data_IF_381676158849
#
_entry.id   IF_381676158849
#
_cell.length_a   1.000
_cell.length_b   1.000
_cell.length_c   1.000
_cell.angle_alpha   90.00
_cell.angle_beta   90.00
_cell.angle_gamma   90.00
#
_symmetry.space_group_name_H-M   'P 1'
#
loop_
_entity.id
_entity.type
_entity.pdbx_description
1 polymer ?
#
# COMPACT_ATOMS: atom_id res chain seq x y z
N UNK A 1 -61.15 24.41 41.30
CA UNK A 1 -60.30 25.66 40.45
C UNK A 1 -59.05 25.82 41.01
N UNK A 2 -57.68 25.28 40.62
CA UNK A 2 -57.02 25.93 41.32
C UNK A 2 -55.93 25.92 40.04
N UNK A 3 -55.71 27.42 39.73
CA UNK A 3 -54.16 27.94 38.61
C UNK A 3 -52.96 27.75 38.84
N UNK A 4 -52.50 27.23 38.01
CA UNK A 4 -51.09 26.55 38.88
C UNK A 4 -50.63 28.02 37.58
N UNK A 5 -49.09 28.08 38.52
CA UNK A 5 -48.53 29.54 38.28
C UNK A 5 -47.33 28.95 37.23
N UNK A 6 -47.26 29.20 36.15
CA UNK A 6 -45.80 29.38 35.54
C UNK A 6 -44.72 29.79 35.50
N UNK A 7 -43.38 29.35 36.39
CA UNK A 7 -42.78 29.99 36.14
C UNK A 7 -41.55 30.49 34.80
N UNK A 8 -41.54 31.64 34.98
CA UNK A 8 -40.92 31.86 33.61
C UNK A 8 -39.14 31.78 33.77
N UNK A 9 -38.39 31.16 33.14
CA UNK A 9 -36.70 30.86 33.34
C UNK A 9 -36.28 32.57 33.12
N UNK A 10 -35.36 33.15 33.85
CA UNK A 10 -34.25 34.50 33.83
C UNK A 10 -33.52 33.99 33.11
N UNK A 11 -33.23 34.49 31.66
CA UNK A 11 -32.22 34.66 31.17
C UNK A 11 -31.06 35.15 31.70
N UNK A 12 -29.76 34.62 31.83
CA UNK A 12 -28.63 35.05 32.57
C UNK A 12 -27.91 35.45 31.12
N UNK A 13 -27.23 36.71 31.39
CA UNK A 13 -26.51 37.46 30.58
C UNK A 13 -24.65 36.45 30.54
N UNK A 14 -24.26 36.19 28.92
CA UNK A 14 -23.17 35.92 28.75
C UNK A 14 -21.86 36.61 29.29
N UNK A 15 -20.73 35.56 30.24
CA UNK A 15 -19.85 36.54 30.87
C UNK A 15 -18.89 36.94 29.61
N UNK A 16 -18.30 38.05 29.54
CA UNK A 16 -16.96 38.08 28.54
C UNK A 16 -15.89 37.41 28.91
N UNK A 17 -15.42 36.90 28.19
CA UNK A 17 -14.34 35.41 28.11
C UNK A 17 -13.11 36.73 28.17
N UNK A 18 -12.06 36.14 28.45
CA UNK A 18 -10.78 36.75 28.06
C UNK A 18 -9.99 36.35 27.38
N UNK A 19 -9.34 37.76 26.72
CA UNK A 19 -8.64 38.04 25.24
C UNK A 19 -7.07 36.93 25.40
N UNK A 20 -7.53 35.71 24.43
CA UNK A 20 -6.08 35.22 24.26
C UNK A 20 -5.05 36.26 23.48
N UNK A 21 -3.73 35.70 23.48
CA UNK A 21 -2.61 36.62 23.37
C UNK A 21 -1.94 35.66 22.40
N UNK A 22 -2.23 35.84 21.61
CA UNK A 22 -1.58 34.57 20.26
C UNK A 22 -0.21 34.40 20.63
N UNK A 23 0.20 33.16 19.96
CA UNK A 23 1.93 33.13 19.66
C UNK A 23 2.40 34.03 18.53
N UNK A 24 3.85 34.89 19.50
CA UNK A 24 5.15 35.12 18.60
C UNK A 24 5.32 34.20 17.35
N UNK A 25 5.40 34.80 16.10
CA UNK A 25 6.22 34.02 15.02
C UNK A 25 7.81 34.23 15.34
N UNK A 26 7.66 33.33 15.22
CA UNK A 26 9.72 33.34 15.24
C UNK A 26 10.35 32.41 13.77
N UNK A 27 10.56 33.49 12.91
CA UNK A 27 11.00 33.02 11.59
C UNK A 27 11.92 32.19 11.65
N UNK A 28 12.11 30.75 10.83
CA UNK A 28 13.01 30.01 10.76
C UNK A 28 14.47 30.68 9.92
N UNK A 29 15.67 30.66 11.02
CA UNK A 29 16.95 31.15 9.96
C UNK A 29 16.93 29.47 8.90
N UNK A 30 17.34 29.96 7.81
CA UNK A 30 17.43 29.12 6.74
C UNK A 30 18.73 28.28 6.68
N UNK A 31 19.27 27.43 6.71
CA UNK A 31 20.31 26.45 7.01
C UNK A 31 20.19 25.91 4.84
N UNK A 32 20.75 26.25 4.55
CA UNK A 32 21.16 25.41 2.74
C UNK A 32 21.71 24.04 2.77
N UNK A 33 20.96 23.42 1.87
CA UNK A 33 21.25 22.31 1.41
C UNK A 33 22.83 21.98 1.29
N UNK A 34 23.60 21.36 2.23
CA UNK A 34 25.32 20.62 1.72
C UNK A 34 25.21 19.66 0.65
N UNK A 35 26.04 20.19 -0.61
CA UNK A 35 26.07 18.94 -1.69
C UNK A 35 26.38 17.81 -1.18
N UNK A 36 26.19 16.74 -1.63
CA UNK A 36 26.72 15.43 -1.81
C UNK A 36 26.79 15.01 -2.85
N UNK A 37 28.48 15.25 -3.46
CA UNK A 37 29.01 14.54 -4.28
C UNK A 37 28.25 12.77 -4.82
N UNK A 38 28.02 12.96 -5.83
CA UNK A 38 27.74 11.74 -6.22
C UNK A 38 28.97 10.55 -6.40
N UNK A 39 29.35 9.60 -5.82
CA UNK A 39 30.39 8.89 -6.13
C UNK A 39 29.29 7.97 -7.87
N UNK A 40 30.22 8.04 -8.67
CA UNK A 40 30.02 6.59 -9.76
C UNK A 40 30.42 5.55 -9.06
N UNK A 41 29.55 4.71 -9.33
CA UNK A 41 29.48 3.17 -8.98
C UNK A 41 30.06 2.63 -11.13
N UNK A 42 30.90 1.98 -10.89
CA UNK A 42 31.72 1.43 -12.00
C UNK A 42 30.97 0.22 -11.83
N UNK A 43 30.59 -0.73 -12.87
CA UNK A 43 30.22 -1.82 -12.81
C UNK A 43 31.27 -3.06 -13.13
N UNK A 44 31.34 -3.47 -11.79
CA UNK A 44 31.85 -4.98 -11.58
C UNK A 44 31.78 -6.31 -12.80
N UNK A 45 31.77 -6.65 -13.92
CA UNK A 45 31.32 -7.68 -14.49
C UNK A 45 32.35 -8.58 -14.19
N UNK A 46 31.53 -9.73 -14.12
CA UNK A 46 31.89 -11.51 -14.21
C UNK A 46 31.26 -12.18 -15.02
N UNK A 47 31.89 -12.49 -15.55
CA UNK A 47 32.12 -13.75 -16.68
C UNK A 47 31.48 -15.25 -16.18
N UNK A 48 31.40 -16.14 -16.96
CA UNK A 48 30.76 -17.67 -16.65
C UNK A 48 32.22 -18.56 -16.47
N UNK A 49 31.77 -19.24 -15.29
CA UNK A 49 32.88 -20.10 -14.98
C UNK A 49 32.21 -21.36 -15.02
N UNK A 50 32.40 -22.32 -15.45
CA UNK A 50 32.39 -23.69 -14.64
C UNK A 50 31.38 -24.92 -15.22
N UNK A 51 31.78 -25.45 -16.56
CA UNK A 51 31.54 -26.46 -17.14
C UNK A 51 32.21 -27.29 -16.55
N UNK A 52 31.60 -28.43 -15.64
CA UNK A 52 31.77 -29.67 -14.86
C UNK A 52 31.67 -31.03 -15.68
N UNK A 53 32.37 -31.75 -16.02
CA UNK A 53 31.95 -33.34 -16.23
C UNK A 53 31.78 -34.54 -15.84
N UNK A 54 30.34 -34.82 -15.12
CA UNK A 54 30.07 -35.50 -14.45
C UNK A 54 30.81 -36.99 -15.10
N UNK A 55 31.53 -37.32 -15.32
CA UNK A 55 31.61 -38.97 -15.66
C UNK A 55 30.97 -40.16 -14.26
N UNK A 56 30.09 -40.42 -14.07
CA UNK A 56 29.73 -41.93 -13.42
C UNK A 56 29.45 -42.86 -14.14
N UNK A 57 30.44 -44.01 -14.22
CA UNK A 57 30.51 -44.95 -14.81
C UNK A 57 29.37 -46.04 -14.11
N UNK A 58 28.62 -46.40 -15.35
CA UNK A 58 27.77 -47.50 -15.21
C UNK A 58 27.60 -48.55 -16.21
N UNK A 59 28.61 -50.17 -16.11
CA UNK A 59 28.62 -51.06 -16.53
C UNK A 59 27.27 -51.23 -17.20
N UNK A 60 26.97 -51.53 -18.52
CA UNK A 60 26.34 -52.51 -19.00
C UNK A 60 26.34 -54.39 -18.85
N UNK A 61 25.88 -54.93 -18.54
CA UNK A 61 25.79 -55.91 -18.74
C UNK A 61 24.71 -56.40 -19.70
N UNK A 62 25.34 -57.49 -20.25
CA UNK A 62 24.89 -58.13 -22.01
C UNK A 62 24.38 -59.01 -22.21
N UNK A 63 22.95 -59.09 -22.41
CA UNK A 63 22.00 -60.08 -22.59
C UNK A 63 20.73 -59.74 -23.17
N UNK A 64 20.33 -60.52 -24.37
CA UNK A 64 18.92 -60.45 -24.59
C UNK A 64 18.68 -59.95 -26.48
N UNK A 65 19.21 -60.45 -26.97
CA UNK A 65 18.55 -60.63 -28.51
C UNK A 65 16.67 -61.05 -28.55
N UNK A 66 16.28 -59.97 -29.31
CA UNK A 66 14.64 -60.07 -29.12
C UNK A 66 13.60 -58.47 -30.43
N UNK A 67 14.06 -59.18 -31.28
CA UNK A 67 13.61 -58.79 -32.50
C UNK A 67 11.78 -57.84 -32.04
N UNK A 68 11.66 -57.14 -32.23
CA UNK A 68 10.63 -56.58 -31.63
C UNK A 68 9.72 -55.28 -32.16
N UNK A 69 9.49 -54.64 -33.47
CA UNK A 69 9.08 -53.40 -34.02
C UNK A 69 8.12 -53.26 -32.43
N UNK A 70 8.63 -51.83 -32.61
CA UNK A 70 7.60 -50.51 -32.02
C UNK A 70 8.02 -49.57 -32.48
N UNK A 71 8.47 -48.81 -33.78
CA UNK A 71 8.40 -47.51 -34.29
C UNK A 71 6.62 -46.75 -34.08
N UNK A 72 6.84 -45.71 -33.81
CA UNK A 72 5.60 -45.00 -33.77
C UNK A 72 5.22 -44.36 -32.62
N UNK A 73 5.47 -43.27 -32.12
CA UNK A 73 4.25 -42.67 -31.02
C UNK A 73 5.32 -40.93 -30.44
N UNK A 74 6.23 -40.64 -30.77
CA UNK A 74 6.60 -39.54 -30.66
C UNK A 74 6.49 -38.48 -31.46
N UNK A 75 5.62 -37.89 -31.95
CA UNK A 75 5.34 -36.63 -32.60
C UNK A 75 3.66 -36.33 -32.76
N UNK A 76 3.72 -34.81 -31.47
CA UNK A 76 2.94 -33.72 -31.80
C UNK A 76 2.66 -33.34 -30.42
N UNK A 77 3.65 -32.18 -30.01
CA UNK A 77 3.33 -31.08 -29.61
C UNK A 77 4.55 -30.03 -29.61
N UNK A 78 3.86 -29.49 -31.21
CA UNK A 78 5.04 -29.03 -31.50
C UNK A 78 4.83 -27.57 -33.26
N UNK A 79 3.42 -26.96 -32.93
CA UNK A 79 3.07 -26.18 -33.68
C UNK A 79 1.96 -25.34 -32.90
N UNK A 80 2.65 -24.44 -32.44
CA UNK A 80 2.31 -22.71 -32.05
C UNK A 80 3.15 -21.72 -31.34
N UNK A 81 4.36 -21.80 -31.26
CA UNK A 81 5.56 -21.22 -30.72
C UNK A 81 5.87 -20.16 -31.79
N UNK A 82 5.95 -19.51 -32.68
CA UNK A 82 6.34 -18.35 -33.91
C UNK A 82 6.38 -17.25 -33.96
N UNK A 83 4.93 -17.00 -33.32
CA UNK A 83 4.45 -15.75 -32.90
C UNK A 83 3.77 -15.29 -31.79
N UNK A 84 3.50 -15.95 -30.87
CA UNK A 84 3.12 -15.83 -29.54
C UNK A 84 4.38 -15.17 -28.68
N UNK A 85 5.70 -15.34 -29.11
CA UNK A 85 6.59 -14.85 -28.19
C UNK A 85 6.89 -13.42 -27.87
N UNK A 86 6.60 -12.83 -28.47
CA UNK A 86 6.61 -11.19 -28.75
C UNK A 86 5.59 -10.49 -27.65
N UNK A 87 3.95 -11.46 -27.49
CA UNK A 87 3.13 -10.62 -26.95
C UNK A 87 2.95 -11.44 -25.28
N UNK A 88 3.88 -12.59 -25.18
CA UNK A 88 3.70 -13.15 -23.86
C UNK A 88 4.29 -12.32 -22.80
N UNK A 89 5.61 -11.54 -22.65
CA UNK A 89 5.61 -10.42 -21.73
C UNK A 89 4.53 -9.68 -22.08
N UNK A 90 4.06 -9.33 -22.62
CA UNK A 90 3.42 -7.98 -22.36
C UNK A 90 1.78 -8.61 -21.32
N UNK A 91 1.43 -9.78 -21.84
CA UNK A 91 0.07 -10.31 -21.27
C UNK A 91 0.35 -10.69 -19.93
N UNK A 92 2.27 -11.21 -19.52
CA UNK A 92 2.15 -11.80 -18.71
C UNK A 92 2.81 -10.70 -17.25
N UNK A 93 3.07 -9.15 -17.98
CA UNK A 93 3.09 -7.83 -17.54
C UNK A 93 2.35 -7.20 -17.00
N UNK A 94 0.99 -7.49 -17.11
CA UNK A 94 -0.41 -7.10 -17.58
C UNK A 94 -1.34 -8.09 -16.38
N UNK A 95 -0.81 -8.92 -16.24
CA UNK A 95 -1.04 -10.07 -15.24
C UNK A 95 -0.71 -9.40 -13.85
N UNK A 96 0.85 -9.17 -13.90
CA UNK A 96 1.50 -8.98 -12.37
C UNK A 96 1.27 -7.54 -12.19
N UNK A 97 0.41 -6.14 -12.83
CA UNK A 97 0.17 -4.86 -12.29
C UNK A 97 -0.87 -5.22 -11.34
N UNK A 98 -0.11 -4.27 -10.13
CA UNK A 98 -1.27 -4.37 -8.82
C UNK A 98 -2.67 -4.01 -9.10
N UNK A 99 -3.90 -4.14 -8.55
CA UNK A 99 -5.14 -3.90 -9.12
C UNK A 99 -5.19 -2.20 -9.34
N UNK A 100 -5.03 -1.87 -8.34
CA UNK A 100 -5.07 -0.01 -7.80
C UNK A 100 -3.92 0.58 -8.15
N UNK A 101 -2.53 0.26 -8.87
CA UNK A 101 -1.95 1.16 -9.17
C UNK A 101 -2.02 2.32 -10.10
N UNK A 102 -2.10 3.62 -9.84
CA UNK A 102 -2.21 4.58 -10.35
C UNK A 102 -3.97 4.96 -11.06
N UNK A 103 -5.13 4.14 -9.72
CA UNK A 103 -6.58 4.16 -9.80
C UNK A 103 -6.72 5.80 -8.74
N UNK A 104 -7.65 5.86 -9.51
CA UNK A 104 -8.70 6.83 -7.79
C UNK A 104 -8.89 5.96 -6.69
N UNK A 105 -8.94 6.82 -6.04
CA UNK A 105 -9.79 6.63 -4.32
C UNK A 105 -11.18 6.54 -4.12
N UNK A 106 -11.94 6.48 -5.19
CA UNK A 106 -13.15 6.12 -5.57
C UNK A 106 -13.42 4.72 -5.57
N UNK A 107 -12.50 4.29 -7.05
CA UNK A 107 -12.77 2.56 -7.22
C UNK A 107 -12.26 2.17 -6.09
N UNK A 108 -11.15 2.26 -5.08
CA UNK A 108 -11.20 1.57 -3.87
C UNK A 108 -12.84 1.66 -3.20
N UNK A 109 -12.93 2.43 -2.65
CA UNK A 109 -14.28 3.35 -1.97
C UNK A 109 -15.83 2.44 -2.64
N UNK A 110 -15.86 2.30 -3.95
CA UNK A 110 -16.27 1.10 -4.19
C UNK A 110 -16.40 0.00 -4.40
N UNK A 111 -15.08 -0.63 -4.64
CA UNK A 111 -15.04 -1.92 -4.32
C UNK A 111 -15.22 -2.28 -2.60
N UNK A 112 -14.74 -1.33 -1.89
CA UNK A 112 -15.18 -1.08 -0.14
C UNK A 112 -16.39 -1.15 -0.02
N UNK A 113 -17.56 -1.00 -0.79
CA UNK A 113 -19.11 -0.54 -0.55
C UNK A 113 -19.26 0.64 0.44
N UNK A 114 -18.37 1.34 0.34
CA UNK A 114 -18.29 2.76 0.95
C UNK A 114 -19.47 3.43 1.02
N UNK A 115 -20.13 3.86 1.81
CA UNK A 115 -20.99 5.27 1.86
C UNK A 115 -20.45 6.27 1.82
N UNK A 116 -20.77 7.65 1.38
CA UNK A 116 -20.90 9.27 1.46
C UNK A 116 -19.41 9.32 1.18
N UNK A 117 -18.85 8.94 -0.21
CA UNK A 117 -17.71 8.97 -0.68
C UNK A 117 -17.33 10.22 -0.70
N UNK A 118 -16.38 11.42 -0.25
CA UNK A 118 -15.51 12.70 -0.79
C UNK A 118 -14.28 12.93 -1.06
N UNK A 119 -13.91 12.99 -2.43
CA UNK A 119 -12.60 12.89 -2.57
C UNK A 119 -11.97 14.64 -1.87
N UNK A 120 -10.41 13.75 -1.22
CA UNK A 120 -9.75 15.37 -1.02
C UNK A 120 -9.75 15.67 -1.60
N UNK A 121 -9.76 17.30 -1.22
CA UNK A 121 -9.54 18.84 -2.73
C UNK A 121 -8.21 19.12 -2.24
N UNK A 122 -7.63 18.63 -1.32
CA UNK A 122 -6.59 19.57 -0.30
C UNK A 122 -5.27 18.62 -1.07
N UNK A 123 -4.98 18.60 -2.06
CA UNK A 123 -3.24 17.78 -2.35
C UNK A 123 -2.77 18.44 -1.64
N UNK A 124 -2.28 18.55 -0.41
CA UNK A 124 -1.58 19.43 0.62
C UNK A 124 0.08 18.76 -0.10
N UNK A 125 1.15 19.80 -0.78
CA UNK A 125 2.61 19.38 -1.06
C UNK A 125 2.79 18.23 -0.10
N UNK A 126 2.62 17.23 0.20
CA UNK A 126 2.78 16.30 1.34
C UNK A 126 4.38 15.64 0.67
N UNK A 127 5.35 15.24 1.72
CA UNK A 127 6.53 15.07 1.14
C UNK A 127 5.82 13.77 -0.08
N UNK A 128 5.58 13.03 0.24
CA UNK A 128 4.64 11.74 -0.80
C UNK A 128 3.46 12.15 -2.18
N UNK A 129 4.06 11.99 -3.28
CA UNK A 129 3.30 11.86 -4.14
C UNK A 129 2.24 10.42 -3.99
N UNK A 130 1.11 10.70 -3.97
CA UNK A 130 -0.25 10.18 -4.06
C UNK A 130 -1.00 10.24 -5.10
N UNK A 131 -1.47 9.30 -5.67
CA UNK A 131 -2.04 9.81 -7.15
C UNK A 131 -3.77 10.33 -6.69
N UNK A 132 -4.15 9.68 -5.55
CA UNK A 132 -5.87 10.39 -5.41
C UNK A 132 -5.99 9.88 -3.97
N UNK A 133 -6.95 10.61 -3.53
CA UNK A 133 -7.20 10.49 -1.86
C UNK A 133 -8.40 11.38 -1.74
N UNK A 134 -9.42 10.03 -0.28
CA UNK A 134 -10.76 10.83 -0.32
C UNK A 134 -11.21 10.20 1.04
N UNK A 135 -12.21 10.36 1.74
CA UNK A 135 -12.97 9.56 2.69
C UNK A 135 -13.83 8.82 2.67
N UNK A 136 -14.46 7.87 3.30
CA UNK A 136 -16.13 7.59 3.01
C UNK A 136 -15.97 6.77 4.36
N UNK A 137 -17.45 6.42 4.25
CA UNK A 137 -17.72 5.60 5.75
C UNK A 137 -17.81 3.86 5.23
N UNK A 138 -16.99 3.50 6.18
CA UNK A 138 -17.11 1.72 6.27
C UNK A 138 -17.43 1.42 7.40
N UNK A 139 -18.67 0.66 7.45
CA UNK A 139 -19.37 0.38 8.56
C UNK A 139 -19.69 1.28 9.68
N UNK A 140 -19.73 1.99 9.46
CA UNK A 140 -20.23 3.42 10.10
C UNK A 140 -18.51 4.16 10.69
N UNK A 141 -17.69 3.96 10.28
CA UNK A 141 -16.11 4.51 10.79
C UNK A 141 -15.81 5.23 9.58
N UNK A 142 -15.34 5.89 9.85
CA UNK A 142 -14.94 6.91 8.28
C UNK A 142 -13.55 6.56 8.13
N UNK A 143 -13.19 6.28 7.47
CA UNK A 143 -11.71 5.93 6.53
C UNK A 143 -11.30 6.61 5.46
N UNK A 144 -10.08 7.01 5.63
CA UNK A 144 -9.46 8.06 4.53
C UNK A 144 -8.66 6.42 3.62
N UNK A 145 -8.58 6.81 2.28
CA UNK A 145 -8.02 5.95 1.18
C UNK A 145 -7.54 6.86 0.16
N UNK A 146 -6.21 6.30 0.27
CA UNK A 146 -5.32 7.05 -0.35
C UNK A 146 -4.61 5.98 -1.61
N UNK A 147 -4.22 6.13 -2.75
CA UNK A 147 -3.72 5.51 -3.64
C UNK A 147 -2.40 6.39 -4.77
N UNK A 148 -1.89 5.31 -5.03
CA UNK A 148 -0.74 6.33 -5.68
C UNK A 148 -0.05 5.70 -7.06
N UNK A 149 0.62 5.97 -7.72
CA UNK A 149 0.99 5.78 -9.19
C UNK A 149 2.00 4.86 -9.05
N UNK A 150 3.07 4.82 -8.18
CA UNK A 150 3.79 3.76 -8.32
C UNK A 150 3.99 2.81 -7.06
N UNK A 151 4.12 2.00 -6.87
CA UNK A 151 4.41 0.76 -5.25
C UNK A 151 5.27 1.29 -4.65
N UNK A 152 6.36 1.92 -5.37
CA UNK A 152 7.55 2.43 -4.43
C UNK A 152 7.19 3.53 -3.40
N UNK A 153 6.12 4.82 -3.70
CA UNK A 153 5.29 5.19 -3.49
C UNK A 153 4.88 5.09 -1.99
N UNK A 154 3.81 3.86 -2.32
CA UNK A 154 2.71 3.31 -1.06
C UNK A 154 4.03 2.81 -0.02
N UNK A 155 5.48 2.49 -0.71
CA UNK A 155 6.35 1.28 0.17
C UNK A 155 6.78 2.49 1.33
N UNK A 156 6.96 3.76 0.69
CA UNK A 156 7.53 4.76 1.46
C UNK A 156 6.36 5.48 2.65
N UNK A 157 5.34 5.76 2.16
CA UNK A 157 4.12 5.97 2.92
C UNK A 157 4.08 5.03 4.01
N UNK A 158 4.35 3.87 3.78
CA UNK A 158 4.21 2.81 4.84
C UNK A 158 5.45 2.67 5.73
N UNK A 159 6.63 3.00 4.81
CA UNK A 159 7.87 3.07 6.15
C UNK A 159 8.05 4.67 6.80
N UNK A 160 7.03 5.86 6.42
CA UNK A 160 6.67 6.75 7.21
C UNK A 160 5.98 7.04 8.16
N UNK A 161 4.69 6.32 8.10
CA UNK A 161 3.33 5.72 9.08
C UNK A 161 3.78 4.44 9.61
N UNK A 162 5.42 3.83 9.72
CA UNK A 162 5.75 2.83 10.67
C UNK A 162 7.07 3.85 11.72
N UNK A 163 7.45 4.73 11.22
CA UNK A 163 9.06 5.68 11.85
C UNK A 163 8.65 6.88 12.02
N UNK A 164 7.66 7.58 11.64
CA UNK A 164 7.54 8.68 11.92
C UNK A 164 6.64 9.45 13.04
N UNK A 165 4.84 8.70 12.32
CA UNK A 165 3.57 8.33 13.38
C UNK A 165 3.95 8.17 14.48
N UNK A 166 4.70 7.37 15.52
CA UNK A 166 4.78 7.25 17.02
C UNK A 166 5.26 8.19 17.07
N UNK A 167 6.08 9.03 16.70
CA UNK A 167 6.73 10.23 16.88
C UNK A 167 5.80 11.47 17.35
N UNK A 168 4.85 11.69 15.82
CA UNK A 168 4.29 12.70 16.04
C UNK A 168 3.03 12.82 16.43
N UNK A 169 2.35 11.32 16.65
CA UNK A 169 1.08 10.99 16.83
C UNK A 169 1.36 10.24 17.85
N UNK A 170 1.48 10.44 19.14
CA UNK A 170 1.50 9.39 20.11
C UNK A 170 0.65 8.62 20.31
N UNK A 171 -0.84 9.16 20.13
CA UNK A 171 -2.14 8.63 20.41
C UNK A 171 -2.22 7.52 19.63
N UNK A 172 -1.40 7.20 17.87
CA UNK A 172 -1.45 6.46 17.25
C UNK A 172 -0.78 5.14 17.60
N UNK A 173 -0.13 4.80 18.45
CA UNK A 173 1.01 3.69 18.65
C UNK A 173 -0.52 2.48 19.07
N UNK A 174 0.10 1.03 18.47
CA UNK A 174 -0.70 0.01 18.33
C UNK A 174 -1.80 0.33 17.49
N UNK A 175 -2.31 1.58 16.63
CA UNK A 175 -3.30 1.80 15.85
C UNK A 175 -2.92 0.54 14.58
N UNK A 176 -3.93 0.58 13.85
CA UNK A 176 -3.82 -0.44 12.62
C UNK A 176 -4.80 0.57 11.61
N UNK A 177 -3.77 -0.52 10.40
CA UNK A 177 -4.20 0.23 9.00
C UNK A 177 -4.06 -0.78 8.04
N UNK A 178 -4.84 -1.01 6.80
CA UNK A 178 -4.78 -1.52 5.78
C UNK A 178 -3.63 -0.97 4.70
N UNK A 179 -2.90 -1.86 4.20
CA UNK A 179 -2.04 -1.55 3.31
C UNK A 179 -1.89 -2.57 2.29
N UNK A 180 -1.96 -2.00 0.94
CA UNK A 180 -1.56 -3.49 -0.26
C UNK A 180 -0.75 -2.69 -1.35
N UNK A 181 -0.42 -3.20 -2.05
CA UNK A 181 0.74 -2.56 -3.09
C UNK A 181 -0.58 -1.98 -4.49
N UNK A 182 0.16 -0.54 -3.76
CA UNK A 182 -0.03 1.10 -4.72
C UNK A 182 -1.89 1.45 -3.64
N UNK A 183 -1.63 1.05 -2.79
CA UNK A 183 -3.39 2.11 -2.18
C UNK A 183 -2.88 1.58 -0.10
N UNK A 184 -3.58 2.10 0.26
CA UNK A 184 -3.69 2.37 1.73
C UNK A 184 -5.00 2.83 2.36
N UNK A 185 -5.55 2.46 3.35
CA UNK A 185 -7.06 2.60 3.92
C UNK A 185 -6.65 2.52 5.65
N UNK A 186 -7.30 3.75 6.14
CA UNK A 186 -6.91 4.10 7.69
C UNK A 186 -7.81 4.50 8.10
N UNK A 187 -8.93 4.02 9.03
CA UNK A 187 -9.83 5.16 10.18
C UNK A 187 -9.30 6.17 10.56
N UNK A 188 -9.48 7.29 10.02
CA UNK A 188 -9.31 8.43 10.26
C UNK A 188 -9.28 9.04 11.61
N UNK A 189 -10.13 8.37 12.82
CA UNK A 189 -9.75 8.60 14.43
C UNK A 189 -9.19 7.18 15.02
N UNK A 190 -9.83 6.19 14.71
CA UNK A 190 -9.25 5.39 15.79
C UNK A 190 -8.54 4.56 15.65
N UNK A 191 -8.23 3.74 13.57
CA UNK A 191 -7.25 3.40 13.50
C UNK A 191 -7.43 1.51 13.90
N UNK A 192 -8.73 1.33 14.15
CA UNK A 192 -8.97 -0.19 14.20
C UNK A 192 -8.87 -1.21 13.95
N UNK A 193 -8.30 -2.51 14.50
CA UNK A 193 -8.12 -3.56 13.65
C UNK A 193 -9.28 -4.40 12.79
N UNK A 194 -10.62 -4.24 13.53
CA UNK A 194 -11.60 -4.46 12.73
C UNK A 194 -11.75 -3.98 11.74
N UNK A 195 -11.39 -2.80 11.29
CA UNK A 195 -11.50 -1.80 10.25
C UNK A 195 -10.71 -2.36 9.00
N UNK A 196 -9.24 -2.19 9.43
CA UNK A 196 -8.19 -2.97 8.80
C UNK A 196 -8.65 -4.19 8.13
N UNK A 197 -9.00 -5.53 8.97
CA UNK A 197 -9.12 -6.96 8.95
C UNK A 197 -10.33 -6.27 7.59
N UNK A 198 -11.64 -5.72 7.82
CA UNK A 198 -12.66 -5.87 7.03
C UNK A 198 -12.50 -5.28 5.57
N UNK A 199 -11.35 -4.41 5.51
CA UNK A 199 -10.84 -4.07 3.83
C UNK A 199 -9.73 -4.70 3.52
N UNK A 200 -9.29 -5.46 4.36
CA UNK A 200 -8.50 -6.65 3.38
C UNK A 200 -9.24 -7.82 2.99
N UNK A 201 -10.06 -8.01 3.72
CA UNK A 201 -11.37 -8.90 3.45
C UNK A 201 -12.24 -8.69 2.19
N UNK A 202 -12.28 -7.13 2.12
CA UNK A 202 -13.46 -7.04 0.67
C UNK A 202 -12.25 -6.39 -0.45
N UNK A 203 -10.89 -6.40 -0.26
CA UNK A 203 -10.25 -5.98 -1.71
C UNK A 203 -9.62 -7.45 -1.99
N UNK A 204 -9.56 -8.65 -1.10
CA UNK A 204 -8.80 -9.67 -1.35
C UNK A 204 -6.86 -9.63 -1.74
N UNK A 205 -6.85 -8.61 -1.40
CA UNK A 205 -5.19 -8.00 -1.16
C UNK A 205 -4.95 -7.23 -0.17
N UNK A 206 -3.70 -7.17 0.37
CA UNK A 206 -2.64 -6.33 0.61
C UNK A 206 -2.50 -6.65 2.43
N UNK A 207 -2.37 -6.32 3.75
CA UNK A 207 -2.50 -7.14 5.39
C UNK A 207 -2.81 -5.95 5.83
N UNK A 208 -3.20 -6.46 7.48
CA UNK A 208 -3.32 -5.36 8.02
C UNK A 208 -1.79 -5.31 8.53
N UNK A 209 -1.40 -3.66 8.65
CA UNK A 209 -0.28 -3.11 9.65
C UNK A 209 -0.48 -2.83 11.03
N UNK A 210 0.51 -2.66 12.40
CA UNK A 210 0.32 -1.64 13.02
C UNK A 210 1.08 -1.22 13.48
N UNK A 211 0.43 0.22 14.05
CA UNK A 211 1.69 1.19 14.17
C UNK A 211 3.04 0.85 15.09
N UNK A 212 4.12 0.66 15.39
CA UNK A 212 4.88 0.08 16.65
C UNK A 212 4.66 1.04 17.51
N UNK A 213 4.67 0.50 18.65
CA UNK A 213 5.03 1.82 19.60
C UNK A 213 6.47 2.41 19.84
N UNK A 214 6.78 3.51 19.95
CA UNK A 214 7.99 4.38 19.71
C UNK A 214 9.10 3.80 20.93
N UNK A 215 9.99 3.15 20.58
CA UNK A 215 11.11 2.98 21.75
C UNK A 215 11.64 4.02 22.26
N UNK A 216 11.17 4.48 23.45
CA UNK A 216 11.53 5.43 23.99
C UNK A 216 13.22 5.73 24.77
#
# INVERSE_FOLDING_TARGET
>A
MAASLETVPTATAPEPRPAEAGPAETEPTGTGPAEAELAEATPAGTGPEGAGPYAGASRPARSGAGRGRLAAGFALVAVAAGVAGWQAPRVAAALSRPAYLGEPAAAIAADLRCDNYAQSTDHDESVYRYHDQGTCSLAGTVVTITTFDRVSDGQAFESVMRALIPVVHPTWQGATYAAGEAWNVADARNLTPETATLVVQRLGTGATKVIPFGSR
#
